data_IF_564821452449
#
_entry.id   IF_564821452449
#
_cell.length_a   1.000
_cell.length_b   1.000
_cell.length_c   1.000
_cell.angle_alpha   90.00
_cell.angle_beta   90.00
_cell.angle_gamma   90.00
#
_symmetry.space_group_name_H-M   'P 1'
#
loop_
_entity.id
_entity.type
_entity.pdbx_description
1 polymer ?
#
# COMPACT_ATOMS: atom_id res chain seq x y z
N UNK A 1 10.37 8.80 19.39
CA UNK A 1 10.20 8.10 18.33
C UNK A 1 9.29 6.56 18.99
N UNK A 2 8.47 6.17 17.96
CA UNK A 2 7.73 4.95 18.48
C UNK A 2 7.60 4.19 17.05
N UNK A 3 6.77 2.95 17.28
CA UNK A 3 6.59 2.21 15.94
C UNK A 3 5.13 2.68 15.02
N UNK A 4 5.44 2.29 13.97
CA UNK A 4 4.58 2.78 13.00
C UNK A 4 3.01 2.61 13.01
N UNK A 5 3.22 1.29 13.91
CA UNK A 5 1.39 1.23 14.06
C UNK A 5 0.70 2.25 15.27
N UNK A 6 1.97 2.37 16.57
CA UNK A 6 1.56 3.40 17.52
C UNK A 6 1.25 5.09 16.56
N UNK A 7 1.79 5.29 16.19
CA UNK A 7 1.83 6.47 15.53
C UNK A 7 0.45 6.37 14.71
N UNK A 8 0.19 5.42 13.95
CA UNK A 8 -1.04 5.57 12.81
C UNK A 8 -1.74 5.92 13.77
N UNK A 9 -2.31 4.91 14.59
CA UNK A 9 -3.04 4.69 15.54
C UNK A 9 -3.47 6.12 16.37
N UNK A 10 -2.22 6.61 16.23
CA UNK A 10 -2.90 8.22 16.82
C UNK A 10 -3.28 8.75 16.15
N UNK A 11 -3.04 9.34 14.83
CA UNK A 11 -3.81 9.67 13.53
C UNK A 11 -4.73 9.31 13.50
N UNK A 12 -5.32 8.15 14.00
CA UNK A 12 -6.95 7.59 13.68
C UNK A 12 -7.61 8.60 14.63
N UNK A 13 -7.20 8.65 15.69
CA UNK A 13 -7.69 9.48 17.07
C UNK A 13 -8.15 10.64 16.50
N UNK A 14 -7.05 11.54 16.36
CA UNK A 14 -7.04 12.76 16.58
C UNK A 14 -7.04 13.75 14.93
N UNK A 15 -7.55 12.42 13.66
CA UNK A 15 -8.22 13.08 12.51
C UNK A 15 -6.99 13.27 11.29
N UNK A 16 -5.86 12.94 11.64
CA UNK A 16 -5.02 13.51 10.99
C UNK A 16 -4.55 12.52 9.48
N UNK A 17 -5.39 10.96 9.41
CA UNK A 17 -5.52 10.00 8.70
C UNK A 17 -6.68 10.65 7.41
N UNK A 18 -7.14 11.61 7.64
CA UNK A 18 -8.15 11.77 6.65
C UNK A 18 -7.74 12.84 5.88
N UNK A 19 -6.00 13.27 5.64
CA UNK A 19 -5.21 13.78 4.84
C UNK A 19 -4.50 13.18 3.72
N UNK A 20 -4.32 12.41 4.47
CA UNK A 20 -3.88 10.84 3.70
C UNK A 20 -4.65 10.61 1.91
N UNK A 21 -5.90 10.63 2.49
CA UNK A 21 -7.09 10.72 1.03
C UNK A 21 -6.62 11.56 0.03
N UNK A 22 -6.71 12.84 0.33
CA UNK A 22 -5.93 14.13 -0.31
C UNK A 22 -4.69 14.35 -0.77
N UNK A 23 -3.60 13.62 -0.01
CA UNK A 23 -2.30 14.14 -0.58
C UNK A 23 -1.85 13.29 -1.48
N UNK A 24 -2.62 11.40 -1.16
CA UNK A 24 -1.73 10.25 -2.60
C UNK A 24 -3.32 9.88 -3.03
N UNK A 25 -4.30 10.87 -3.58
CA UNK A 25 -5.47 10.19 -4.11
C UNK A 25 -5.06 10.14 -5.87
N UNK A 26 -4.37 11.12 -5.84
CA UNK A 26 -3.78 11.08 -7.83
C UNK A 26 -3.26 9.99 -7.76
N UNK A 27 -2.17 9.40 -6.91
CA UNK A 27 -1.19 8.61 -7.24
C UNK A 27 -1.83 7.15 -6.77
N UNK A 28 -2.80 7.14 -6.06
CA UNK A 28 -3.50 5.67 -5.56
C UNK A 28 -4.66 5.63 -6.98
N UNK A 29 -5.36 6.57 -7.87
CA UNK A 29 -5.52 6.28 -8.89
C UNK A 29 -5.20 6.50 -9.96
N UNK A 30 -3.69 6.93 -10.61
CA UNK A 30 -3.08 6.12 -11.54
C UNK A 30 -2.58 4.72 -11.19
N UNK A 31 -2.37 4.60 -10.12
CA UNK A 31 -1.65 3.01 -9.75
C UNK A 31 -2.72 1.99 -10.16
N UNK A 32 -4.51 2.36 -9.06
CA UNK A 32 -5.60 1.69 -9.74
C UNK A 32 -6.11 1.77 -11.17
N UNK A 33 -5.81 2.77 -11.48
CA UNK A 33 -6.29 2.65 -13.54
C UNK A 33 -5.21 1.40 -14.32
N UNK A 34 -4.00 1.95 -13.71
CA UNK A 34 -3.06 0.69 -14.16
C UNK A 34 -2.93 -0.78 -14.15
N UNK A 35 -3.11 -0.84 -12.72
CA UNK A 35 -3.88 -2.16 -12.24
C UNK A 35 -4.69 -2.87 -13.25
N UNK A 36 -6.10 -2.49 -12.70
CA UNK A 36 -7.48 -2.76 -13.26
C UNK A 36 -7.49 -2.38 -14.85
N UNK A 37 -6.73 -2.11 -15.16
CA UNK A 37 -6.76 -2.29 -16.85
C UNK A 37 -6.74 -3.35 -17.48
N UNK A 38 -7.77 -3.18 -18.94
CA UNK A 38 -8.42 -4.41 -19.04
C UNK A 38 -8.97 -6.02 -18.73
N UNK A 39 -8.97 -5.38 -17.13
CA UNK A 39 -9.79 -6.21 -16.22
C UNK A 39 -11.35 -6.29 -16.66
N UNK A 40 -12.10 -7.28 -17.00
CA UNK A 40 -13.56 -7.33 -16.74
C UNK A 40 -14.14 -7.69 -15.29
N UNK A 41 -13.08 -8.03 -14.71
CA UNK A 41 -13.97 -8.57 -13.20
C UNK A 41 -12.38 -8.49 -12.29
N UNK A 42 -12.63 -8.36 -10.95
CA UNK A 42 -11.41 -8.17 -10.10
C UNK A 42 -11.59 -8.29 -8.70
N UNK A 43 -10.45 -9.04 -8.16
CA UNK A 43 -10.68 -8.90 -5.99
C UNK A 43 -8.93 -8.26 -6.49
N UNK A 44 -9.33 -7.25 -4.82
CA UNK A 44 -8.22 -6.66 -4.18
C UNK A 44 -8.19 -6.74 -3.04
N UNK A 45 -7.07 -6.56 -2.51
CA UNK A 45 -6.62 -6.53 -1.20
C UNK A 45 -5.73 -4.96 -0.92
N UNK A 46 -6.35 -4.43 -0.15
CA UNK A 46 -5.60 -2.94 0.20
C UNK A 46 -4.43 -3.12 1.33
N UNK A 47 -3.00 -3.47 1.32
CA UNK A 47 -2.24 -4.02 2.21
C UNK A 47 -1.65 -2.16 2.77
N UNK A 48 -1.86 -2.03 4.03
CA UNK A 48 -1.83 -0.97 4.71
C UNK A 48 -2.80 -0.40 4.57
N UNK A 49 -4.32 -0.36 4.78
CA UNK A 49 -5.99 0.01 4.14
C UNK A 49 -5.98 1.21 4.99
N UNK A 50 -5.27 1.60 6.22
CA UNK A 50 -5.82 2.51 6.99
C UNK A 50 -7.24 2.44 7.25
N UNK A 51 -7.40 3.61 7.10
CA UNK A 51 -9.11 4.20 6.96
C UNK A 51 -10.07 3.57 6.47
N UNK A 52 -9.75 2.78 5.33
CA UNK A 52 -10.10 2.14 4.52
C UNK A 52 -10.66 3.09 3.22
N UNK A 53 -10.29 4.00 2.96
CA UNK A 53 -10.72 4.76 1.93
C UNK A 53 -10.75 4.28 -0.17
N UNK A 54 -9.23 3.98 0.06
CA UNK A 54 -9.52 2.90 -1.05
C UNK A 54 -10.23 1.76 -1.52
N UNK A 55 -10.32 0.81 -0.66
CA UNK A 55 -11.19 0.12 -0.44
C UNK A 55 -12.43 0.87 -0.68
N UNK A 56 -13.31 1.56 -0.11
CA UNK A 56 -14.33 2.27 -0.71
C UNK A 56 -14.46 2.82 -1.71
N UNK A 57 -13.57 3.42 -2.51
CA UNK A 57 -13.52 4.11 -3.33
C UNK A 57 -13.58 2.60 -4.79
N UNK A 58 -12.93 1.65 -4.74
CA UNK A 58 -12.83 0.77 -5.43
C UNK A 58 -13.89 -0.19 -5.30
N UNK A 59 -14.82 -0.30 -4.52
CA UNK A 59 -15.65 -1.63 -4.00
C UNK A 59 -17.28 -0.71 -5.01
N UNK A 60 -16.80 0.92 -5.30
CA UNK A 60 -17.93 1.38 -6.39
C UNK A 60 -17.83 1.02 -7.61
N UNK A 61 -16.24 0.76 -8.00
CA UNK A 61 -16.15 -0.36 -9.18
C UNK A 61 -17.26 -1.52 -10.00
N UNK A 62 -17.84 -1.10 -10.68
CA UNK A 62 -18.69 -2.65 -11.24
C UNK A 62 -18.15 -3.79 -11.14
N UNK A 63 -16.87 -3.82 -11.54
CA UNK A 63 -15.66 -4.90 -12.11
C UNK A 63 -15.30 -5.39 -10.72
N UNK A 64 -15.37 -4.87 -9.59
CA UNK A 64 -14.76 -5.29 -8.13
C UNK A 64 -15.69 -6.43 -7.90
N UNK A 65 -15.43 -7.54 -7.37
CA UNK A 65 -16.09 -8.36 -7.41
C UNK A 65 -16.05 -8.78 -5.55
N UNK A 66 -14.64 -8.47 -5.28
CA UNK A 66 -13.94 -8.39 -3.81
C UNK A 66 -12.91 -7.12 -3.28
N UNK A 67 -13.19 -6.37 -2.18
CA UNK A 67 -12.43 -5.55 -1.78
C UNK A 67 -12.17 -5.47 -0.28
N UNK A 68 -10.76 -6.07 -0.17
CA UNK A 68 -10.13 -6.57 1.35
C UNK A 68 -9.42 -5.74 1.97
N UNK A 69 -9.53 -4.86 3.13
CA UNK A 69 -8.70 -3.88 3.59
C UNK A 69 -7.83 -4.67 4.94
N UNK A 70 -6.63 -4.55 4.91
CA UNK A 70 -5.73 -4.48 5.92
C UNK A 70 -4.48 -3.62 6.80
N UNK A 71 -5.10 -4.14 7.95
CA UNK A 71 -3.63 -2.89 8.72
C UNK A 71 -3.28 -3.07 9.94
N UNK A 72 -2.09 -2.98 10.39
CA UNK A 72 -1.55 -3.24 11.86
C UNK A 72 -2.41 -2.50 12.77
N UNK A 73 -3.20 -0.84 12.94
CA UNK A 73 -3.86 -0.26 13.59
C UNK A 73 -5.21 -0.85 13.68
N UNK A 74 -5.33 -1.06 15.30
CA UNK A 74 -6.97 -1.74 15.70
C UNK A 74 -7.70 0.18 15.25
N UNK A 75 -6.98 0.87 15.94
CA UNK A 75 -7.92 2.14 15.19
C UNK A 75 -8.28 2.26 14.21
N UNK A 76 -7.13 2.57 13.54
CA UNK A 76 -7.63 2.59 11.85
C UNK A 76 -8.49 1.23 11.30
N UNK A 77 -8.22 0.14 11.73
CA UNK A 77 -9.30 -0.34 11.28
C UNK A 77 -10.54 -0.45 11.73
N UNK A 78 -10.86 0.43 13.43
CA UNK A 78 -12.30 0.25 13.58
C UNK A 78 -13.30 1.73 13.07
N UNK A 79 -12.02 2.75 12.80
CA UNK A 79 -12.80 3.70 11.98
C UNK A 79 -12.89 3.28 10.64
N UNK A 80 -11.81 2.26 9.55
CA UNK A 80 -12.65 1.58 8.49
C UNK A 80 -13.85 1.33 8.24
N UNK A 81 -14.15 0.36 9.39
CA UNK A 81 -15.43 -0.33 9.87
C UNK A 81 -16.78 0.95 9.76
N UNK A 82 -16.47 1.78 10.96
CA UNK A 82 -17.31 2.55 11.54
C UNK A 82 -17.83 3.44 9.68
N UNK A 83 -17.11 3.73 8.49
CA UNK A 83 -17.02 4.77 7.68
C UNK A 83 -18.11 3.09 6.49
N UNK A 84 -17.94 1.71 6.52
CA UNK A 84 -17.85 1.45 5.77
C UNK A 84 -18.46 0.22 6.37
N UNK A 85 -19.65 -0.58 6.45
CA UNK A 85 -20.08 -1.79 6.50
C UNK A 85 -20.38 -3.08 5.54
N UNK A 86 -20.05 -2.73 4.65
CA UNK A 86 -19.97 -3.42 3.33
C UNK A 86 -18.38 -4.27 2.73
N UNK A 87 -17.49 -3.67 3.19
CA UNK A 87 -16.14 -4.16 2.53
C UNK A 87 -16.15 -5.01 3.82
N UNK A 88 -14.77 -6.01 4.01
CA UNK A 88 -14.23 -6.55 4.96
C UNK A 88 -12.82 -5.81 5.16
N UNK A 89 -12.44 -5.95 6.72
CA UNK A 89 -10.96 -4.99 7.43
C UNK A 89 -10.48 -6.24 8.39
N UNK A 90 -9.46 -6.19 8.12
CA UNK A 90 -8.81 -6.77 9.23
C UNK A 90 -7.95 -6.70 9.85
N UNK A 91 -8.00 -6.44 11.35
CA UNK A 91 -7.01 -5.62 12.00
C UNK A 91 -5.64 -7.03 12.42
N UNK A 92 -4.61 -7.09 11.17
CA UNK A 92 -3.50 -8.03 11.33
C UNK A 92 -2.20 -7.90 10.84
N UNK A 93 -1.40 -8.24 11.60
CA UNK A 93 0.02 -7.79 10.71
C UNK A 93 0.48 -9.10 9.81
N UNK A 94 0.56 -7.77 8.38
CA UNK A 94 0.69 -8.14 7.42
C UNK A 94 1.83 -9.18 6.71
N UNK A 95 2.57 -9.38 7.54
CA UNK A 95 4.06 -10.65 7.54
C UNK A 95 3.12 -12.07 7.84
N UNK A 96 1.87 -12.14 8.82
CA UNK A 96 1.87 -13.06 8.91
C UNK A 96 0.12 -13.65 8.67
N UNK A 97 -0.23 -12.54 8.29
CA UNK A 97 -1.66 -12.97 7.49
C UNK A 97 -1.64 -13.56 6.25
N UNK A 98 -2.88 -14.52 6.33
CA UNK A 98 -2.95 -15.03 4.78
C UNK A 98 -4.46 -15.06 4.56
N UNK A 99 -5.01 -14.67 3.37
CA UNK A 99 -6.47 -14.39 2.70
C UNK A 99 -6.70 -16.16 2.62
N UNK A 100 -8.26 -16.19 2.86
CA UNK A 100 -9.11 -17.59 2.67
C UNK A 100 -8.43 -17.72 0.85
N UNK A 101 -9.21 -16.62 0.13
CA UNK A 101 -8.90 -17.07 -1.34
C UNK A 101 -7.98 -15.54 -1.83
N UNK A 102 -6.85 -15.89 -2.37
CA UNK A 102 -6.27 -15.12 -3.65
C UNK A 102 -7.02 -14.13 -4.22
N UNK A 103 -6.00 -13.33 -4.34
CA UNK A 103 -6.74 -11.52 -5.03
C UNK A 103 -6.05 -11.77 -6.28
N UNK A 104 -6.80 -10.97 -7.49
CA UNK A 104 -6.26 -10.51 -8.68
C UNK A 104 -5.42 -9.28 -8.37
N UNK A 105 -5.46 -8.46 -7.58
CA UNK A 105 -4.48 -7.38 -7.56
C UNK A 105 -4.12 -6.80 -5.97
N UNK A 106 -3.14 -6.80 -5.37
CA UNK A 106 -2.65 -6.31 -3.61
C UNK A 106 -1.87 -5.16 -3.97
N UNK A 107 -2.88 -4.19 -3.95
CA UNK A 107 -2.60 -2.24 -3.73
C UNK A 107 -1.87 -2.32 -2.32
N UNK A 108 -0.60 -1.41 -2.14
CA UNK A 108 -0.44 -0.56 -1.21
C UNK A 108 0.16 1.05 -0.89
N UNK A 109 -0.10 1.89 -0.56
CA UNK A 109 0.41 3.19 -0.32
C UNK A 109 1.04 3.32 1.00
N UNK A 110 2.30 3.90 1.28
CA UNK A 110 3.06 4.36 1.61
C UNK A 110 3.39 3.25 3.09
N UNK A 111 3.24 2.22 2.65
CA UNK A 111 3.56 1.30 3.77
C UNK A 111 4.67 0.21 3.78
N UNK A 112 4.98 -0.36 2.68
CA UNK A 112 6.59 -1.31 2.43
C UNK A 112 7.74 -0.52 3.27
N UNK A 113 8.01 0.22 3.11
CA UNK A 113 9.56 0.66 4.28
C UNK A 113 9.45 1.13 5.67
N UNK A 114 8.04 0.52 6.34
CA UNK A 114 7.78 0.79 7.91
C UNK A 114 8.10 -0.87 8.30
N UNK A 115 8.99 -1.78 7.21
CA UNK A 115 9.32 -2.99 7.77
C UNK A 115 10.85 -3.18 7.75
N UNK A 116 10.60 -4.26 8.82
CA UNK A 116 12.68 -4.05 8.58
C UNK A 116 13.16 -5.11 7.83
N UNK A 117 12.38 -5.75 7.23
CA UNK A 117 12.52 -6.59 6.05
C UNK A 117 11.89 -6.34 4.84
N UNK A 118 11.38 -5.52 3.75
CA UNK A 118 10.36 -5.40 2.89
C UNK A 118 10.35 -6.37 1.86
N UNK A 119 11.61 -6.98 2.06
CA UNK A 119 11.50 -8.07 0.81
C UNK A 119 10.91 -9.19 1.42
N UNK A 120 10.78 -9.63 2.65
CA UNK A 120 10.50 -10.49 3.18
C UNK A 120 8.44 -10.45 3.37
N UNK A 121 8.30 -9.22 3.29
CA UNK A 121 6.59 -8.73 3.35
C UNK A 121 6.08 -8.88 1.51
N UNK A 122 7.21 -8.30 0.27
CA UNK A 122 6.55 -8.56 -1.14
C UNK A 122 6.69 -10.26 -1.15
N UNK A 123 7.67 -11.03 -0.86
CA UNK A 123 8.10 -12.15 -0.98
C UNK A 123 6.47 -12.91 -1.12
N UNK A 124 6.28 -12.85 1.12
CA UNK A 124 4.95 -13.49 2.14
C UNK A 124 3.63 -12.94 0.78
N UNK A 125 3.40 -11.49 0.68
CA UNK A 125 2.38 -11.37 -0.29
C UNK A 125 2.14 -11.94 -1.95
N UNK A 126 3.69 -11.68 -2.55
CA UNK A 126 3.53 -12.67 -3.97
C UNK A 126 3.06 -14.12 -3.68
N UNK A 127 3.37 -14.69 -2.40
CA UNK A 127 3.38 -16.55 -2.02
C UNK A 127 1.80 -16.66 -1.84
N UNK A 128 1.65 -15.83 -1.24
CA UNK A 128 0.54 -16.34 -0.57
C UNK A 128 -1.32 -15.01 -1.10
N UNK A 129 -0.90 -14.18 -1.66
CA UNK A 129 -2.38 -13.43 -1.54
C UNK A 129 -2.33 -12.92 -2.86
N UNK A 130 -1.62 -13.28 -3.95
CA UNK A 130 -1.54 -13.22 -5.26
C UNK A 130 -2.17 -13.99 -6.30
N UNK A 131 -3.29 -14.02 -7.06
CA UNK A 131 -3.25 -15.32 -7.73
C UNK A 131 -1.83 -15.01 -9.11
N UNK A 132 -2.34 -16.34 -9.74
CA UNK A 132 -1.10 -16.45 -10.95
C UNK A 132 -1.95 -15.45 -11.70
N UNK A 133 -0.87 -14.82 -12.55
CA UNK A 133 -0.85 -13.33 -13.46
C UNK A 133 -1.88 -12.21 -12.52
N UNK A 134 -1.87 -12.28 -11.27
CA UNK A 134 -2.22 -11.19 -10.55
C UNK A 134 -0.88 -10.33 -10.47
N UNK A 135 -1.40 -9.02 -9.54
CA UNK A 135 -0.10 -8.20 -9.73
C UNK A 135 -0.22 -7.36 -8.21
N UNK A 136 1.40 -7.38 -7.98
CA UNK A 136 1.48 -6.76 -6.71
C UNK A 136 2.03 -4.92 -7.81
N UNK A 137 0.90 -4.16 -6.78
CA UNK A 137 1.27 -2.61 -7.20
C UNK A 137 1.48 -1.84 -5.62
N UNK A 138 2.62 -1.24 -5.53
CA UNK A 138 2.92 -0.30 -4.10
C UNK A 138 3.31 1.12 -5.16
N UNK A 139 2.83 2.02 -4.17
CA UNK A 139 3.37 3.38 -4.07
C UNK A 139 3.94 4.03 -2.78
N UNK A 140 5.09 5.01 -2.45
CA UNK A 140 5.92 5.11 -1.43
C UNK A 140 6.37 6.72 -1.78
N UNK A 141 6.14 7.70 -0.93
CA UNK A 141 6.85 8.40 -1.17
C UNK A 141 8.76 9.01 -0.30
N UNK A 142 8.39 8.11 0.45
CA UNK A 142 9.71 7.41 1.17
C UNK A 142 11.00 6.98 0.75
N UNK A 143 11.66 7.02 -0.48
CA UNK A 143 12.58 6.51 -1.21
C UNK A 143 13.85 7.49 -1.34
N UNK A 144 14.73 7.03 -1.59
CA UNK A 144 16.56 7.42 -1.77
C UNK A 144 16.53 8.76 -2.79
N UNK A 145 15.68 8.68 -3.81
CA UNK A 145 15.82 9.71 -4.68
C UNK A 145 14.85 10.91 -4.63
N UNK A 146 14.22 10.58 -3.97
CA UNK A 146 13.28 11.39 -3.21
C UNK A 146 13.76 12.39 -2.13
N UNK A 147 14.45 13.08 -1.90
CA UNK A 147 15.21 14.07 -0.74
C UNK A 147 14.58 14.66 0.18
N UNK A 148 13.48 15.51 -0.27
CA UNK A 148 12.28 16.03 0.43
C UNK A 148 11.64 14.87 1.27
N UNK A 149 11.54 13.46 1.38
CA UNK A 149 11.15 12.64 2.09
C UNK A 149 12.07 12.23 3.30
N UNK A 150 13.66 12.44 3.19
CA UNK A 150 14.55 12.38 4.20
C UNK A 150 14.44 12.51 5.06
N UNK A 151 13.65 13.87 5.73
CA UNK A 151 13.48 14.08 7.61
C UNK A 151 12.37 13.29 7.93
N UNK A 152 11.59 12.65 6.98
CA UNK A 152 10.25 12.19 7.45
C UNK A 152 10.63 10.91 8.91
N UNK A 153 11.70 10.46 9.35
CA UNK A 153 11.75 9.74 10.59
C UNK A 153 11.91 10.33 11.44
N UNK A 154 12.43 11.67 11.46
CA UNK A 154 12.72 12.04 12.54
C UNK A 154 11.20 13.20 12.54
N UNK A 155 10.54 13.86 11.69
CA UNK A 155 9.46 14.80 11.93
C UNK A 155 8.40 13.92 12.02
N UNK A 156 8.21 12.96 11.75
CA UNK A 156 6.88 11.64 12.22
C UNK A 156 7.28 10.70 13.71
N UNK A 157 8.46 11.26 14.07
CA UNK A 157 8.91 10.38 15.25
C UNK A 157 9.03 9.15 15.02
N UNK A 158 9.03 8.49 13.76
CA UNK A 158 8.87 7.40 13.58
C UNK A 158 9.82 6.06 13.59
N UNK A 159 9.90 4.65 14.54
CA UNK A 159 11.43 4.10 14.68
C UNK A 159 11.81 3.21 13.22
N UNK A 160 11.02 3.21 12.59
CA UNK A 160 10.88 2.36 11.62
C UNK A 160 10.71 2.90 10.41
N UNK A 161 11.79 3.49 8.88
CA UNK A 161 11.71 3.74 7.94
C UNK A 161 12.78 3.54 7.29
N UNK A 162 12.58 2.20 6.30
CA UNK A 162 13.78 1.91 5.39
C UNK A 162 14.17 2.50 3.91
N UNK A 163 14.96 3.14 4.07
CA UNK A 163 15.45 4.72 2.76
C UNK A 163 16.20 3.07 2.01
N UNK A 164 15.01 2.99 1.05
CA UNK A 164 15.75 2.69 -0.37
C UNK A 164 15.94 2.63 -1.83
N UNK A 165 16.90 2.68 -2.50
CA UNK A 165 16.52 3.58 -4.33
C UNK A 165 15.21 2.55 -5.15
N UNK A 166 14.96 3.57 -6.07
CA UNK A 166 13.79 2.47 -7.09
C UNK A 166 14.85 1.52 -7.70
N UNK A 167 15.86 1.30 -8.01
CA UNK A 167 16.92 0.21 -8.16
C UNK A 167 16.39 -1.09 -6.64
N UNK A 168 16.66 -1.15 -5.76
CA UNK A 168 16.41 -1.76 -4.52
C UNK A 168 15.09 -2.63 -4.66
N UNK A 169 14.75 -1.08 -4.61
CA UNK A 169 12.51 -1.59 -5.06
C UNK A 169 12.29 -2.68 -5.95
N UNK A 170 12.89 -2.26 -7.07
CA UNK A 170 11.91 -3.11 -8.61
C UNK A 170 13.04 -4.61 -8.09
N UNK A 171 14.35 -4.77 -7.88
CA UNK A 171 15.10 -5.74 -6.83
C UNK A 171 13.88 -7.16 -6.18
N UNK A 172 13.50 -5.96 -5.03
CA UNK A 172 12.67 -6.80 -4.22
C UNK A 172 11.46 -7.46 -4.45
N UNK A 173 11.00 -6.76 -5.94
CA UNK A 173 9.93 -7.52 -6.63
C UNK A 173 10.71 -8.40 -7.87
N UNK A 174 11.05 -8.63 -8.07
CA UNK A 174 11.99 -9.57 -9.10
C UNK A 174 12.80 -10.32 -8.01
N UNK A 175 12.93 -10.45 -6.95
CA UNK A 175 13.72 -11.47 -6.30
C UNK A 175 12.46 -12.50 -5.36
N UNK A 176 10.77 -11.67 -5.50
CA UNK A 176 10.08 -12.37 -4.90
C UNK A 176 9.27 -13.50 -5.98
N UNK A 177 9.59 -13.24 -7.55
CA UNK A 177 9.99 -13.61 -8.10
C UNK A 177 8.47 -13.11 -9.52
N UNK A 178 8.03 -12.01 -9.08
CA UNK A 178 7.05 -11.37 -9.71
C UNK A 178 7.68 -10.69 -11.46
N UNK A 179 7.10 -11.37 -12.10
CA UNK A 179 7.17 -10.55 -13.24
C UNK A 179 7.18 -9.46 -13.82
N UNK A 180 7.71 -9.15 -15.07
CA UNK A 180 7.57 -7.14 -16.21
C UNK A 180 7.21 -6.33 -15.08
N UNK A 181 8.38 -6.42 -13.70
CA UNK A 181 8.57 -5.45 -13.00
C UNK A 181 9.14 -4.17 -13.80
N UNK A 182 7.73 -3.15 -13.31
CA UNK A 182 8.09 -1.64 -14.24
C UNK A 182 8.03 -0.61 -12.64
N UNK A 183 8.42 0.53 -13.34
CA UNK A 183 8.29 1.49 -11.91
C UNK A 183 8.05 3.00 -12.91
N UNK A 184 7.45 3.82 -11.94
CA UNK A 184 7.09 5.21 -12.56
C UNK A 184 7.06 6.18 -11.71
N UNK A 185 6.97 7.57 -11.75
CA UNK A 185 6.79 8.77 -11.01
C UNK A 185 5.33 8.92 -11.03
N UNK A 186 4.59 9.70 -10.31
CA UNK A 186 3.76 10.43 -10.17
C UNK A 186 3.53 11.51 -9.49
N UNK A 187 2.90 12.57 -10.24
CA UNK A 187 3.16 13.81 -9.38
C UNK A 187 4.40 14.33 -9.07
N UNK A 188 5.30 14.39 -10.49
CA UNK A 188 7.11 14.56 -9.90
C UNK A 188 7.15 16.36 -9.78
N UNK A 189 7.63 16.82 -9.37
CA UNK A 189 7.88 18.36 -9.80
C UNK A 189 10.04 18.75 -9.31
N UNK A 190 9.92 20.27 -9.45
CA UNK A 190 11.33 20.78 -9.21
C UNK A 190 11.81 20.05 -7.86
N UNK A 191 11.25 20.12 -7.35
CA UNK A 191 11.39 19.80 -5.68
C UNK A 191 11.29 18.73 -4.99
N UNK A 192 10.31 18.04 -5.68
CA UNK A 192 9.48 16.69 -5.02
C UNK A 192 9.61 15.67 -6.33
N UNK A 193 10.42 14.39 -5.70
CA UNK A 193 10.24 13.75 -6.30
C UNK A 193 8.94 12.52 -7.13
N UNK A 194 7.85 13.18 -6.43
CA UNK A 194 6.84 12.02 -6.70
C UNK A 194 6.61 10.71 -5.96
N UNK A 195 5.44 10.21 -5.98
CA UNK A 195 5.18 9.08 -5.71
C UNK A 195 5.95 8.36 -6.40
N UNK A 196 6.99 7.11 -5.93
CA UNK A 196 7.33 6.25 -6.73
C UNK A 196 6.47 4.64 -6.71
N UNK A 197 6.22 4.09 -7.60
CA UNK A 197 4.83 3.41 -8.31
C UNK A 197 5.73 2.28 -8.58
N UNK A 198 5.80 1.00 -8.07
CA UNK A 198 6.29 -0.08 -8.53
C UNK A 198 5.34 -1.28 -8.55
N UNK A 199 5.25 -1.39 -9.85
CA UNK A 199 4.67 -3.14 -9.68
C UNK A 199 5.33 -4.37 -10.36
N UNK A 200 4.25 -5.66 -9.94
CA UNK A 200 4.88 -7.02 -11.10
C UNK A 200 3.86 -7.91 -10.90
N UNK A 201 3.87 -8.84 -12.04
CA UNK A 201 2.66 -9.85 -12.36
C UNK A 201 3.21 -11.44 -11.64
N UNK A 202 2.56 -11.72 -10.65
CA UNK A 202 3.39 -13.20 -10.31
C UNK A 202 2.55 -14.77 -11.21
#
# INVERSE_FOLDING_TARGET
MDTPINVFSEWAQNGKDEGMEKHHRDSVMNMLDFACNGLSEYSLIDAGCGNGWVIRHTSNDNRCSRAIGIDGSSNMITKAKRLDNKNQYYCEDLLNWIPSKKVDIVHSMEVFYYFEDPALLINHITKNWIKKEGRLIMGIDFYYENKASHSWPQECCITIMKLHSEKEWKVFFEKAGLKDVKSWRNGQDKDWGGTLIVTGTN
#
